data_IF_803119940556
#
_entry.id   IF_803119940556
#
_cell.length_a   1.000
_cell.length_b   1.000
_cell.length_c   1.000
_cell.angle_alpha   90.00
_cell.angle_beta   90.00
_cell.angle_gamma   90.00
#
_symmetry.space_group_name_H-M   'P 1'
#
loop_
_entity.id
_entity.type
_entity.pdbx_description
1 polymer ?
#
# COMPACT_ATOMS: atom_id res chain seq x y z
N UNK A 1 -22.18 4.00 8.80
CA UNK A 1 -21.38 3.43 8.32
C UNK A 1 -19.89 2.05 8.27
N UNK A 2 -19.51 1.36 7.42
CA UNK A 2 -17.97 0.74 7.96
C UNK A 2 -16.66 1.76 8.66
N UNK A 3 -16.03 0.98 9.19
CA UNK A 3 -14.93 1.63 9.62
C UNK A 3 -14.24 2.19 8.72
N UNK A 4 -12.74 2.95 8.72
CA UNK A 4 -11.73 3.13 7.89
C UNK A 4 -10.59 2.52 7.88
N UNK A 5 -10.36 1.78 6.90
CA UNK A 5 -9.13 1.04 7.02
C UNK A 5 -7.90 2.48 6.74
N UNK A 6 -6.74 2.45 7.06
CA UNK A 6 -6.04 3.53 7.05
C UNK A 6 -4.80 2.95 6.74
N UNK A 7 -3.95 2.82 4.98
CA UNK A 7 -2.43 2.67 5.56
C UNK A 7 -1.89 3.73 5.21
N UNK A 8 -1.00 3.61 5.21
CA UNK A 8 0.21 3.51 5.89
C UNK A 8 1.30 3.70 4.72
N UNK A 9 1.97 4.74 3.93
CA UNK A 9 3.60 4.10 2.79
C UNK A 9 4.63 5.16 3.48
N UNK A 10 5.06 4.42 4.03
CA UNK A 10 6.10 4.87 5.05
C UNK A 10 7.68 6.06 4.31
N UNK A 11 8.03 5.09 3.10
CA UNK A 11 9.03 5.46 2.04
C UNK A 11 9.01 5.34 0.77
N UNK A 12 8.88 4.24 0.24
CA UNK A 12 8.47 4.23 -1.28
C UNK A 12 9.63 3.87 -1.57
N UNK A 13 9.69 3.75 -3.23
CA UNK A 13 11.42 3.57 -3.87
C UNK A 13 11.61 4.32 -4.55
N UNK A 14 11.13 6.02 -4.71
CA UNK A 14 11.04 7.29 -5.68
C UNK A 14 11.68 8.41 -4.90
N UNK A 15 11.13 8.92 -3.39
CA UNK A 15 11.54 9.52 -2.30
C UNK A 15 12.61 9.50 -2.13
N UNK A 16 13.66 11.19 -1.98
CA UNK A 16 14.64 10.49 -1.58
C UNK A 16 15.17 12.27 -0.70
N UNK A 17 16.37 12.13 0.72
CA UNK A 17 16.29 12.97 1.41
C UNK A 17 16.37 14.23 0.95
N UNK A 18 16.89 14.30 -0.60
CA UNK A 18 17.07 15.65 -1.14
C UNK A 18 15.34 16.48 -0.87
N UNK A 19 14.65 15.62 -1.38
CA UNK A 19 13.09 16.61 -2.01
C UNK A 19 12.79 16.70 -0.42
N UNK A 20 12.98 15.98 0.87
CA UNK A 20 12.44 15.73 2.20
C UNK A 20 13.47 15.35 2.93
N UNK A 21 13.92 15.71 4.43
CA UNK A 21 14.85 15.95 5.12
C UNK A 21 13.77 13.90 6.17
N UNK A 22 12.76 14.17 6.31
CA UNK A 22 11.80 13.00 6.32
C UNK A 22 11.31 12.13 6.09
N UNK A 23 12.03 11.34 4.97
CA UNK A 23 11.83 10.24 4.13
C UNK A 23 12.82 9.52 5.31
N UNK A 24 11.57 7.86 5.35
CA UNK A 24 12.83 7.17 6.25
C UNK A 24 13.56 6.39 4.83
N UNK A 25 15.19 5.86 5.82
CA UNK A 25 15.31 5.39 4.49
C UNK A 25 15.89 4.26 5.21
N UNK A 26 16.42 3.30 6.70
CA UNK A 26 16.85 2.99 7.31
C UNK A 26 15.65 1.66 7.90
N UNK A 27 15.86 0.79 7.55
CA UNK A 27 14.92 -0.50 8.49
C UNK A 27 14.84 0.33 10.16
N UNK A 28 15.68 0.51 10.35
CA UNK A 28 15.32 1.12 12.15
C UNK A 28 14.23 2.48 11.61
N UNK A 29 14.45 3.38 11.24
CA UNK A 29 13.78 4.33 10.64
C UNK A 29 12.54 4.14 10.17
N UNK A 30 12.46 3.34 9.08
CA UNK A 30 11.08 2.91 8.53
C UNK A 30 9.96 1.77 9.56
N UNK A 31 10.70 1.36 10.44
CA UNK A 31 9.65 1.11 11.91
C UNK A 31 9.39 1.92 12.96
N UNK A 32 10.41 2.95 13.03
CA UNK A 32 9.94 3.91 14.00
C UNK A 32 8.64 4.33 13.35
N UNK A 33 8.82 5.40 12.00
CA UNK A 33 7.48 5.57 11.49
C UNK A 33 6.60 5.23 11.11
N UNK A 34 6.57 4.02 11.23
CA UNK A 34 5.57 2.76 11.02
C UNK A 34 4.67 2.45 12.61
N UNK A 35 5.13 2.90 13.64
CA UNK A 35 5.00 2.54 15.03
C UNK A 35 4.31 3.58 15.18
N UNK A 36 4.89 5.21 14.73
CA UNK A 36 4.72 5.96 15.28
C UNK A 36 3.02 6.64 14.44
N UNK A 37 2.45 6.09 13.26
CA UNK A 37 1.63 5.89 12.39
C UNK A 37 0.65 5.11 13.10
N UNK A 38 1.20 3.97 13.55
CA UNK A 38 -0.05 2.78 13.72
C UNK A 38 -0.56 3.73 14.44
N UNK A 39 0.17 4.14 16.38
CA UNK A 39 -0.07 5.23 17.39
C UNK A 39 -1.06 6.01 16.57
N UNK A 40 -1.31 6.66 15.70
CA UNK A 40 -1.68 7.67 15.33
C UNK A 40 -3.17 7.03 14.22
N UNK A 41 -3.46 6.02 14.07
CA UNK A 41 -4.37 5.41 13.72
C UNK A 41 -4.14 4.49 11.99
N UNK A 42 -2.86 4.02 11.79
CA UNK A 42 -2.50 3.62 10.38
C UNK A 42 -3.10 1.75 10.83
N UNK A 43 -3.72 1.17 10.51
CA UNK A 43 -3.87 -0.18 10.28
C UNK A 43 -3.38 -1.11 9.67
N UNK A 44 -2.42 -0.45 8.60
CA UNK A 44 -1.50 -1.33 7.50
C UNK A 44 -0.41 -0.67 7.33
N UNK A 45 0.77 -1.11 7.30
CA UNK A 45 1.95 -0.27 7.19
C UNK A 45 2.46 -0.74 5.35
N UNK A 46 2.21 -0.19 4.54
CA UNK A 46 2.98 -0.38 3.16
C UNK A 46 4.56 -0.39 3.21
N UNK A 47 5.13 -0.91 3.24
CA UNK A 47 6.97 -1.20 3.28
C UNK A 47 7.03 -1.44 1.84
N UNK A 48 8.39 -0.39 1.86
CA UNK A 48 9.47 -0.61 0.49
C UNK A 48 10.83 -0.77 1.38
N UNK A 49 11.78 -1.08 1.42
CA UNK A 49 13.14 -0.94 1.58
C UNK A 49 14.43 -0.63 0.53
N UNK A 50 15.08 0.15 1.55
CA UNK A 50 16.07 0.31 0.88
C UNK A 50 18.01 0.37 0.95
N UNK A 51 18.38 -0.01 -0.60
CA UNK A 51 19.93 -0.47 -0.15
C UNK A 51 20.89 0.50 0.19
N UNK A 52 22.42 0.26 0.44
CA UNK A 52 23.12 1.18 1.54
C UNK A 52 23.25 2.79 0.17
N UNK A 53 23.00 2.28 -1.12
CA UNK A 53 22.74 3.56 -2.17
C UNK A 53 21.24 4.17 -1.96
N UNK A 54 20.67 4.04 -0.94
CA UNK A 54 19.31 4.63 -0.58
C UNK A 54 18.22 4.46 -1.85
N UNK A 55 18.74 3.47 -2.59
CA UNK A 55 17.86 2.60 -3.73
C UNK A 55 17.02 1.73 -3.19
N UNK A 56 15.48 1.87 -3.64
CA UNK A 56 14.48 0.50 -3.57
C UNK A 56 15.33 -0.50 -3.95
N UNK A 57 14.99 -1.56 -3.02
CA UNK A 57 15.62 -2.78 -3.16
C UNK A 57 14.29 -4.02 -3.40
N UNK A 58 14.47 -5.65 -3.09
CA UNK A 58 13.20 -6.18 -3.04
C UNK A 58 14.10 -7.49 -1.81
N UNK A 59 15.31 -6.98 -1.36
CA UNK A 59 16.01 -7.58 -0.15
C UNK A 59 15.25 -8.29 0.95
N UNK A 60 14.46 -9.89 0.65
CA UNK A 60 13.84 -10.18 1.78
C UNK A 60 14.33 -10.25 3.21
N UNK A 61 15.91 -9.97 3.46
CA UNK A 61 16.20 -9.90 5.26
C UNK A 61 15.93 -8.61 5.21
N UNK A 62 16.44 -7.51 4.74
CA UNK A 62 15.67 -6.32 4.77
C UNK A 62 14.11 -6.00 5.21
N UNK A 63 13.17 -6.72 4.32
CA UNK A 63 11.93 -6.70 5.22
C UNK A 63 11.62 -7.30 6.14
N UNK A 64 12.35 -8.85 6.29
CA UNK A 64 12.27 -9.38 7.47
C UNK A 64 12.79 -8.75 8.64
N UNK A 65 13.70 -7.59 8.78
CA UNK A 65 13.95 -7.03 9.60
C UNK A 65 13.31 -5.70 10.21
N UNK A 66 12.33 -5.13 8.97
CA UNK A 66 11.20 -4.25 9.45
C UNK A 66 10.57 -4.90 10.01
N UNK A 67 9.61 -6.47 9.70
CA UNK A 67 8.92 -7.03 10.30
C UNK A 67 8.92 -7.20 11.47
N UNK A 68 10.17 -7.91 11.93
CA UNK A 68 10.83 -7.95 13.07
C UNK A 68 11.07 -6.94 14.52
N UNK A 69 11.36 -5.61 13.85
CA UNK A 69 11.58 -4.35 14.45
C UNK A 69 9.89 -3.70 14.68
N UNK A 70 8.92 -4.21 13.72
CA UNK A 70 7.19 -3.54 13.96
C UNK A 70 6.98 -4.43 15.04
N UNK A 71 7.33 -5.82 14.83
CA UNK A 71 6.94 -6.63 15.89
C UNK A 71 7.08 -6.41 17.37
N UNK A 72 8.44 -5.79 17.37
CA UNK A 72 9.09 -6.06 19.31
C UNK A 72 8.34 -4.58 19.68
N UNK A 73 7.78 -3.73 19.17
CA UNK A 73 6.81 -3.08 19.72
C UNK A 73 5.75 -3.42 20.00
N UNK A 74 5.45 -3.23 22.01
CA UNK A 74 4.58 -4.39 22.68
C UNK A 74 3.05 -3.62 22.39
N UNK A 75 2.44 -4.54 21.48
CA UNK A 75 1.40 -4.46 21.52
C UNK A 75 0.99 -3.77 20.24
N UNK A 76 1.60 -3.76 18.95
CA UNK A 76 1.82 -3.37 18.11
C UNK A 76 1.37 -4.35 16.78
N UNK A 77 -0.16 -4.72 16.53
CA UNK A 77 -0.45 -5.72 15.98
C UNK A 77 -0.62 -5.56 14.23
N UNK A 78 0.00 -3.68 13.83
CA UNK A 78 -0.46 -3.39 12.37
C UNK A 78 -0.28 -4.69 11.28
N UNK A 79 -0.92 -4.77 10.15
CA UNK A 79 -0.63 -5.47 9.18
C UNK A 79 0.35 -4.88 8.48
N UNK A 80 1.38 -5.93 7.71
CA UNK A 80 2.32 -5.48 7.42
C UNK A 80 1.81 -5.67 5.43
N UNK A 81 2.54 -5.06 5.09
CA UNK A 81 1.80 -5.35 3.58
C UNK A 81 3.46 -5.18 3.23
N UNK A 82 3.95 -5.95 2.75
CA UNK A 82 5.41 -5.78 1.31
C UNK A 82 5.26 -5.44 0.21
N UNK A 83 6.03 -4.60 -0.51
CA UNK A 83 5.79 -3.79 -1.71
C UNK A 83 6.83 -5.70 -2.71
N UNK A 84 6.06 -5.66 -4.16
CA UNK A 84 6.53 -6.71 -4.94
C UNK A 84 6.97 -5.59 -6.20
N UNK A 85 6.61 -4.24 -6.14
CA UNK A 85 7.20 -3.34 -7.11
C UNK A 85 9.01 -3.10 -6.91
N UNK A 86 9.44 -3.15 -6.37
CA UNK A 86 10.73 -2.84 -6.21
C UNK A 86 11.15 -1.30 -7.16
N UNK A 87 12.88 -2.17 -7.87
CA UNK A 87 13.17 -0.80 -8.15
C UNK A 87 12.82 -0.76 -10.03
N UNK A 88 11.77 0.10 -10.31
CA UNK A 88 10.85 0.05 -11.71
C UNK A 88 12.60 0.06 -12.77
N UNK A 89 12.41 -1.71 -13.49
CA UNK A 89 12.65 -1.64 -15.05
C UNK A 89 14.31 -2.24 -14.23
N UNK A 90 14.48 -2.56 -13.39
CA UNK A 90 16.07 -3.22 -12.63
C UNK A 90 16.07 -3.61 -12.10
N UNK A 91 15.08 -5.03 -11.72
CA UNK A 91 14.73 -6.24 -10.79
C UNK A 91 14.03 -6.85 -11.24
N UNK A 92 14.86 -8.24 -11.88
CA UNK A 92 14.27 -9.71 -11.84
C UNK A 92 12.76 -9.80 -11.36
N UNK A 93 11.88 -10.48 -12.48
CA UNK A 93 10.82 -11.14 -11.57
C UNK A 93 10.87 -11.96 -9.95
N UNK A 94 12.04 -12.51 -9.65
CA UNK A 94 12.48 -13.47 -8.37
C UNK A 94 12.82 -12.61 -7.34
N UNK A 95 13.65 -11.64 -7.90
CA UNK A 95 13.76 -10.46 -6.50
C UNK A 95 12.36 -9.75 -6.45
N UNK A 96 11.67 -9.65 -7.18
CA UNK A 96 10.42 -8.78 -6.96
C UNK A 96 9.64 -9.64 -5.83
N UNK A 97 9.35 -11.07 -6.04
CA UNK A 97 8.92 -11.78 -5.80
C UNK A 97 9.20 -12.18 -4.41
N UNK A 98 11.04 -12.06 -3.97
CA UNK A 98 10.69 -12.74 -2.89
C UNK A 98 10.39 -12.30 -1.65
N UNK A 99 10.11 -10.93 -1.59
CA UNK A 99 9.74 -10.51 -0.54
C UNK A 99 8.21 -11.49 0.11
N UNK A 100 7.66 -11.87 -0.98
CA UNK A 100 6.31 -12.74 -0.14
C UNK A 100 6.55 -13.96 0.21
N UNK A 101 7.70 -14.31 0.05
CA UNK A 101 8.73 -15.75 1.38
C UNK A 101 8.42 -15.37 2.24
N UNK A 102 8.76 -14.18 2.94
CA UNK A 102 8.86 -13.42 4.19
C UNK A 102 7.87 -13.77 4.99
N UNK A 103 6.47 -14.05 4.43
CA UNK A 103 4.79 -14.27 4.92
C UNK A 103 4.63 -13.31 5.25
N UNK A 104 4.39 -11.90 5.13
CA UNK A 104 3.85 -11.05 5.67
C UNK A 104 2.49 -11.17 5.26
N UNK A 105 1.59 -10.54 6.00
CA UNK A 105 -0.27 -10.98 5.99
C UNK A 105 -0.74 -10.27 4.20
N UNK A 106 0.24 -9.33 4.04
CA UNK A 106 -0.39 -8.91 2.46
C UNK A 106 1.13 -8.64 1.54
N UNK A 107 0.68 -8.35 0.60
CA UNK A 107 1.62 -7.85 -0.33
C UNK A 107 1.32 -7.42 -1.54
N UNK A 108 2.06 -6.59 -1.64
CA UNK A 108 1.60 -5.59 -2.91
C UNK A 108 1.44 -6.13 -4.67
N UNK A 109 0.02 -5.96 -4.87
CA UNK A 109 0.09 -6.71 -6.49
C UNK A 109 -0.37 -6.06 -7.50
N UNK A 110 0.53 -5.47 -8.36
CA UNK A 110 0.23 -3.92 -9.77
C UNK A 110 0.15 -5.22 -10.53
N UNK A 111 -1.38 -4.92 -10.66
CA UNK A 111 -2.17 -5.69 -11.74
C UNK A 111 -2.05 -5.24 -13.21
N UNK A 112 -0.54 -4.99 -13.60
CA UNK A 112 -0.45 -4.87 -15.20
C UNK A 112 0.55 -3.70 -15.00
N UNK A 113 1.26 -3.67 -16.48
CA UNK A 113 2.22 -2.35 -16.79
C UNK A 113 1.56 -1.18 -17.11
N UNK A 114 2.22 -0.08 -16.64
CA UNK A 114 1.83 1.04 -16.92
C UNK A 114 3.30 1.45 -17.36
N UNK A 115 3.14 2.81 -17.85
CA UNK A 115 4.65 3.96 -18.44
C UNK A 115 5.06 4.78 -16.71
N UNK A 116 6.20 4.63 -16.20
CA UNK A 116 6.41 5.01 -14.77
C UNK A 116 8.12 5.91 -15.03
N UNK A 117 7.70 6.98 -14.65
CA UNK A 117 9.00 8.12 -14.68
C UNK A 117 9.21 8.21 -15.97
N UNK A 118 10.76 7.95 -16.77
CA UNK A 118 11.05 7.77 -17.88
C UNK A 118 11.03 6.08 -18.38
N UNK A 119 10.59 5.28 -17.81
CA UNK A 119 10.67 3.74 -18.23
C UNK A 119 8.88 3.29 -18.16
N UNK A 120 9.46 1.79 -18.40
CA UNK A 120 7.74 1.07 -18.06
C UNK A 120 8.18 0.31 -16.75
N UNK A 121 7.28 0.13 -16.09
CA UNK A 121 6.95 -0.66 -15.06
C UNK A 121 5.97 -1.76 -15.37
N UNK A 122 6.76 -3.03 -15.83
CA UNK A 122 6.69 -4.38 -16.26
C UNK A 122 5.97 -5.26 -15.15
N UNK A 123 4.56 -5.49 -15.69
CA UNK A 123 3.87 -6.52 -15.01
C UNK A 123 3.26 -7.24 -16.27
N UNK A 124 3.90 -8.09 -16.73
CA UNK A 124 3.24 -9.25 -17.96
C UNK A 124 2.29 -9.84 -17.18
N UNK A 125 1.26 -10.67 -17.88
CA UNK A 125 0.49 -11.60 -17.75
C UNK A 125 0.90 -12.71 -17.09
N UNK A 126 2.22 -13.09 -17.61
CA UNK A 126 2.75 -15.00 -17.00
C UNK A 126 3.31 -14.38 -15.81
N UNK A 127 4.03 -12.94 -15.52
CA UNK A 127 4.27 -12.56 -13.93
C UNK A 127 3.24 -12.35 -13.13
N UNK A 128 2.02 -11.51 -13.55
CA UNK A 128 0.62 -11.80 -12.63
C UNK A 128 0.32 -13.44 -12.62
N UNK A 129 0.15 -14.21 -13.36
CA UNK A 129 -0.18 -15.77 -13.20
C UNK A 129 1.22 -15.92 -11.51
N UNK A 130 2.45 -15.71 -11.98
CA UNK A 130 3.18 -16.69 -11.40
C UNK A 130 3.16 -15.77 -9.86
N UNK A 131 3.10 -14.44 -9.53
CA UNK A 131 3.00 -14.14 -8.48
C UNK A 131 1.62 -13.98 -7.68
N UNK A 132 0.95 -13.99 -8.02
CA UNK A 132 -0.54 -14.90 -7.56
C UNK A 132 -0.71 -16.53 -6.89
N UNK A 133 0.50 -17.08 -7.74
CA UNK A 133 0.60 -18.72 -6.98
C UNK A 133 1.69 -18.62 -6.07
N UNK A 134 2.69 -17.86 -6.10
CA UNK A 134 3.38 -17.69 -4.96
C UNK A 134 3.04 -17.17 -3.82
N UNK A 135 1.74 -16.22 -3.87
CA UNK A 135 1.25 -15.23 -2.92
C UNK A 135 0.32 -16.60 -2.23
N UNK A 136 -0.48 -17.43 -3.23
CA UNK A 136 -1.19 -18.30 -2.76
C UNK A 136 -0.54 -19.14 -1.97
N UNK A 137 0.92 -19.62 -2.20
CA UNK A 137 1.20 -21.00 -1.66
C UNK A 137 1.93 -20.20 -0.03
N UNK A 138 2.21 -18.84 -0.31
CA UNK A 138 2.77 -18.59 0.92
C UNK A 138 1.64 -17.95 2.11
N UNK A 139 0.47 -17.93 1.25
CA UNK A 139 -0.85 -17.56 2.37
C UNK A 139 -1.01 -16.09 2.72
N UNK A 140 -0.48 -15.42 1.63
CA UNK A 140 -0.01 -13.97 1.47
C UNK A 140 -1.51 -13.50 0.88
N UNK A 141 -2.18 -12.24 0.89
CA UNK A 141 -3.33 -12.09 0.79
C UNK A 141 -2.47 -10.64 -0.63
N UNK A 142 -3.30 -10.35 -1.64
CA UNK A 142 -2.88 -9.50 -2.30
C UNK A 142 -3.35 -8.19 -2.02
N UNK A 143 -2.46 -6.83 -1.96
CA UNK A 143 -3.18 -5.51 -2.38
C UNK A 143 -3.51 -5.23 -4.06
N UNK A 144 -4.29 -5.49 -4.57
CA UNK A 144 -4.28 -5.45 -5.96
C UNK A 144 -3.86 -3.85 -6.23
N UNK A 145 -3.11 -3.64 -6.93
CA UNK A 145 -2.67 -1.91 -7.14
C UNK A 145 -3.08 -1.63 -9.03
N UNK A 146 -4.16 -1.16 -8.74
CA UNK A 146 -4.86 -0.87 -10.52
C UNK A 146 -4.54 0.73 -10.71
N UNK A 147 -3.46 1.15 -11.47
CA UNK A 147 -2.95 1.92 -11.91
C UNK A 147 -3.93 2.73 -12.92
N UNK A 148 -4.94 1.68 -13.97
CA UNK A 148 -5.86 2.35 -14.88
C UNK A 148 -7.11 1.36 -14.66
N UNK A 149 -8.29 1.30 -15.38
CA UNK A 149 -9.74 0.30 -15.53
C UNK A 149 -9.11 -0.98 -15.86
N UNK A 150 -7.98 -0.93 -16.70
CA UNK A 150 -7.88 -2.18 -17.32
C UNK A 150 -6.80 -2.98 -16.86
N UNK A 151 -6.04 -2.65 -15.66
CA UNK A 151 -5.67 -3.57 -14.54
C UNK A 151 -7.20 -4.18 -13.72
N UNK A 152 -8.03 -3.54 -13.19
CA UNK A 152 -9.49 -4.26 -12.97
C UNK A 152 -9.74 -5.53 -13.76
N UNK A 153 -9.80 -5.43 -15.13
CA UNK A 153 -9.98 -6.39 -15.90
C UNK A 153 -8.63 -7.50 -15.77
N UNK A 154 -7.92 -7.04 -15.11
CA UNK A 154 -6.69 -8.53 -15.05
C UNK A 154 -6.50 -8.94 -13.68
N UNK A 155 -7.36 -8.14 -12.99
CA UNK A 155 -7.50 -8.74 -11.55
C UNK A 155 -8.31 -9.89 -11.60
N UNK A 156 -9.89 -9.02 -12.34
CA UNK A 156 -10.68 -10.49 -12.94
C UNK A 156 -10.11 -11.89 -13.37
N UNK A 157 -9.50 -11.68 -14.43
CA UNK A 157 -8.70 -12.42 -14.98
C UNK A 157 -8.05 -13.39 -13.78
N UNK A 158 -7.73 -13.56 -13.13
CA UNK A 158 -6.62 -13.60 -12.14
C UNK A 158 -7.38 -14.53 -10.89
N UNK A 159 -8.90 -13.64 -10.15
CA UNK A 159 -9.76 -14.13 -9.95
C UNK A 159 -10.65 -15.38 -10.03
N UNK A 160 -10.91 -15.38 -11.31
CA UNK A 160 -11.57 -15.91 -11.90
C UNK A 160 -11.01 -17.78 -12.35
N UNK A 161 -9.92 -17.69 -12.20
CA UNK A 161 -8.53 -18.68 -12.22
C UNK A 161 -8.99 -19.35 -10.72
N UNK A 162 -9.05 -18.73 -9.65
CA UNK A 162 -9.65 -18.89 -8.07
C UNK A 162 -8.05 -18.99 -7.54
N UNK A 163 -7.01 -17.95 -7.97
CA UNK A 163 -5.62 -17.59 -7.58
C UNK A 163 -5.77 -16.32 -6.33
N UNK A 164 -6.73 -15.77 -6.37
CA UNK A 164 -7.60 -14.49 -5.57
C UNK A 164 -8.70 -14.95 -5.03
N UNK A 165 -8.33 -14.87 -3.72
CA UNK A 165 -9.78 -15.26 -2.88
C UNK A 165 -10.47 -13.71 -2.43
N UNK A 166 -12.09 -13.80 -1.87
CA UNK A 166 -12.32 -12.91 -1.61
C UNK A 166 -12.40 -12.57 -0.10
N UNK A 167 -12.31 -11.48 0.49
CA UNK A 167 -12.92 -10.50 0.36
C UNK A 167 -11.86 -9.78 -0.38
N UNK A 168 -11.92 -9.18 -2.08
CA UNK A 168 -10.87 -8.54 -2.58
C UNK A 168 -10.14 -6.71 -2.12
N UNK A 169 -8.99 -7.08 -2.08
CA UNK A 169 -8.46 -5.89 -1.32
C UNK A 169 -7.92 -5.27 -2.54
N UNK A 170 -8.49 -3.63 -3.14
CA UNK A 170 -8.08 -3.24 -4.02
C UNK A 170 -7.39 -1.85 -3.59
N UNK A 171 -6.47 -1.62 -4.88
CA UNK A 171 -5.53 -0.21 -4.19
C UNK A 171 -5.85 1.04 -5.92
N UNK A 172 -6.53 1.58 -5.91
CA UNK A 172 -5.98 2.90 -6.67
C UNK A 172 -5.24 3.30 -6.42
N UNK A 173 -4.33 3.59 -7.72
CA UNK A 173 -3.31 4.27 -7.68
C UNK A 173 -3.47 5.60 -8.62
N UNK A 174 -3.45 7.04 -7.94
CA UNK A 174 -4.04 7.93 -8.93
C UNK A 174 -3.00 8.88 -9.33
N UNK A 175 -2.82 9.74 -10.18
CA UNK A 175 -2.02 10.96 -10.70
C UNK A 175 -1.07 10.78 -10.67
N UNK A 176 -0.01 9.26 -10.90
CA UNK A 176 1.00 9.37 -11.64
C UNK A 176 0.65 9.30 -13.32
N UNK A 177 1.95 9.75 -13.89
CA UNK A 177 2.45 10.00 -14.97
C UNK A 177 2.45 8.68 -15.86
N UNK A 178 1.32 8.90 -16.46
CA UNK A 178 1.13 7.26 -17.31
C UNK A 178 -0.32 6.35 -16.96
N UNK A 179 -0.35 6.64 -16.01
CA UNK A 179 -1.82 5.97 -14.99
C UNK A 179 -2.90 6.92 -14.79
N UNK A 180 -4.22 6.26 -14.67
CA UNK A 180 -5.32 7.22 -14.66
C UNK A 180 -5.07 8.71 -13.38
N UNK A 181 -5.44 9.65 -14.13
CA UNK A 181 -5.89 10.89 -13.13
C UNK A 181 -6.52 10.86 -11.73
N UNK A 182 -5.71 11.31 -11.27
CA UNK A 182 -6.29 12.01 -9.59
C UNK A 182 -7.93 12.46 -9.73
N UNK A 183 -9.13 12.29 -10.28
CA UNK A 183 -10.41 12.98 -10.35
C UNK A 183 -10.78 12.12 -10.15
N UNK A 184 -12.54 13.00 -10.22
CA UNK A 184 -13.66 12.01 -9.09
C UNK A 184 -13.87 11.18 -10.25
N UNK A 185 -14.12 11.35 -11.84
CA UNK A 185 -14.70 11.00 -12.64
C UNK A 185 -14.25 9.67 -13.12
N UNK A 186 -12.58 9.85 -12.73
CA UNK A 186 -12.13 8.56 -13.31
C UNK A 186 -12.25 7.16 -11.62
N UNK A 187 -12.06 7.95 -10.17
CA UNK A 187 -12.56 7.02 -9.23
C UNK A 187 -13.68 6.62 -9.90
N UNK A 188 -14.59 7.58 -9.62
CA UNK A 188 -16.14 6.72 -10.30
C UNK A 188 -16.16 5.64 -10.46
N UNK A 189 -15.48 5.53 -11.84
CA UNK A 189 -15.55 4.59 -12.83
C UNK A 189 -14.98 3.36 -12.64
N UNK A 190 -13.72 3.51 -11.95
CA UNK A 190 -13.11 2.26 -11.47
C UNK A 190 -13.91 1.45 -10.03
N UNK A 191 -14.64 2.52 -8.99
CA UNK A 191 -15.56 1.92 -8.44
C UNK A 191 -16.48 1.04 -8.72
N UNK A 192 -17.06 1.51 -10.04
CA UNK A 192 -18.16 0.71 -10.34
C UNK A 192 -17.92 -0.53 -11.34
N UNK A 193 -16.40 -0.61 -11.30
CA UNK A 193 -15.90 -1.39 -12.28
C UNK A 193 -15.60 -2.82 -12.01
N UNK A 194 -15.63 -2.45 -10.27
CA UNK A 194 -15.53 -3.80 -8.87
C UNK A 194 -15.99 -5.01 -9.23
N UNK A 195 -15.29 -6.26 -8.57
CA UNK A 195 -16.00 -7.01 -8.83
C UNK A 195 -16.65 -7.50 -7.72
N UNK A 196 -17.92 -8.18 -7.31
CA UNK A 196 -18.32 -8.53 -5.99
C UNK A 196 -17.45 -8.61 -4.79
N UNK A 197 -17.84 -8.40 -3.44
CA UNK A 197 -16.70 -8.88 -2.70
C UNK A 197 -16.11 -8.29 -2.35
N UNK A 198 -15.85 -6.53 -2.93
CA UNK A 198 -14.11 -5.98 -3.24
C UNK A 198 -14.15 -4.94 -2.15
N UNK A 199 -13.55 -4.90 -1.43
CA UNK A 199 -12.39 -3.48 -0.75
C UNK A 199 -11.95 -2.26 -1.16
N UNK A 200 -11.94 -1.04 -1.66
CA UNK A 200 -11.49 -0.39 -1.97
C UNK A 200 -10.82 0.36 -1.29
N UNK A 201 -9.47 1.16 -1.48
CA UNK A 201 -8.52 2.22 -1.00
C UNK A 201 -7.61 3.02 -2.13
N UNK A 202 -7.62 4.04 -2.01
CA UNK A 202 -6.92 5.07 -2.36
C UNK A 202 -5.38 5.35 -2.38
N UNK A 203 -4.75 5.21 -3.29
CA UNK A 203 -3.52 5.99 -3.42
C UNK A 203 -3.33 7.33 -4.23
N UNK A 204 -3.29 8.32 -3.91
CA UNK A 204 -3.09 9.32 -4.81
C UNK A 204 -1.95 10.07 -4.81
N UNK A 205 -1.33 10.82 -5.75
CA UNK A 205 0.23 10.92 -5.92
C UNK A 205 0.33 12.73 -5.65
N UNK A 206 1.07 13.18 -4.71
CA UNK A 206 1.71 14.60 -4.10
C UNK A 206 0.65 15.45 -3.35
N UNK A 207 0.24 16.18 -4.22
CA UNK A 207 -1.27 17.05 -3.85
C UNK A 207 -2.64 16.50 -4.02
N UNK A 208 -2.98 15.55 -4.47
CA UNK A 208 -4.03 14.93 -5.18
C UNK A 208 -4.23 14.13 -3.50
N UNK A 209 -3.09 13.71 -2.68
CA UNK A 209 -3.71 12.33 -1.95
C UNK A 209 -4.18 13.03 -0.77
N UNK A 210 -4.93 14.41 0.17
CA UNK A 210 -5.66 14.91 0.94
C UNK A 210 -6.78 14.70 0.56
N UNK A 211 -7.13 15.19 -0.69
CA UNK A 211 -8.18 15.56 -1.58
C UNK A 211 -9.59 14.36 -2.10
N UNK A 212 -8.28 13.14 -2.44
CA UNK A 212 -8.59 11.91 -2.89
C UNK A 212 -8.71 10.59 -1.52
N UNK A 213 -7.94 11.22 -0.23
CA UNK A 213 -8.63 10.39 0.76
C UNK A 213 -9.81 10.84 0.95
N UNK A 214 -10.34 12.39 1.29
CA UNK A 214 -11.68 12.51 1.26
C UNK A 214 -12.49 12.57 0.82
N UNK A 215 -12.64 12.59 -0.37
CA UNK A 215 -13.30 11.61 -1.22
C UNK A 215 -13.60 10.34 -1.47
N UNK A 216 -12.45 9.52 -1.00
CA UNK A 216 -12.49 8.15 -1.04
C UNK A 216 -13.46 7.43 0.04
N UNK A 217 -13.13 8.23 1.40
CA UNK A 217 -14.01 8.38 2.77
C UNK A 217 -15.31 8.42 2.70
N UNK A 218 -15.69 9.85 1.73
CA UNK A 218 -16.84 9.96 1.42
C UNK A 218 -17.89 9.07 0.71
N UNK A 219 -17.15 8.20 -0.45
CA UNK A 219 -17.97 7.24 -1.15
C UNK A 219 -17.90 5.71 -0.46
N UNK A 220 -17.44 5.52 1.03
CA UNK A 220 -17.18 4.23 1.67
C UNK A 220 -15.84 3.65 1.21
N UNK A 221 -15.07 4.17 0.63
CA UNK A 221 -13.67 3.11 0.77
C UNK A 221 -12.64 3.97 1.71
N UNK A 222 -11.45 3.26 1.58
CA UNK A 222 -10.46 3.31 2.31
C UNK A 222 -9.33 4.22 1.72
N UNK A 223 -8.88 5.23 2.86
CA UNK A 223 -7.20 6.10 2.29
C UNK A 223 -6.19 5.75 2.40
N UNK A 224 -5.24 5.92 1.56
CA UNK A 224 -3.87 5.38 1.79
C UNK A 224 -2.99 6.66 1.85
N UNK A 225 -2.10 6.84 2.66
CA UNK A 225 -1.31 8.22 2.79
C UNK A 225 -0.01 7.94 3.33
N UNK A 226 0.78 8.78 3.19
CA UNK A 226 2.32 9.05 3.58
C UNK A 226 3.46 9.26 2.82
N UNK A 227 4.78 9.64 3.19
CA UNK A 227 5.74 9.87 2.79
C UNK A 227 6.01 9.35 1.50
N UNK A 228 6.02 8.47 1.22
CA UNK A 228 5.94 7.67 -0.25
C UNK A 228 5.09 8.46 -1.36
N UNK A 229 4.11 8.63 -1.26
CA UNK A 229 2.96 9.29 -2.11
C UNK A 229 2.86 10.25 -1.64
N UNK A 230 3.06 11.59 -0.50
CA UNK A 230 3.26 12.62 -0.59
C UNK A 230 4.19 13.16 0.43
N UNK A 231 4.81 14.08 -0.17
CA UNK A 231 5.67 14.49 0.89
C UNK A 231 5.64 16.13 1.45
N UNK A 232 3.98 16.87 1.35
CA UNK A 232 4.33 18.02 1.64
C UNK A 232 2.35 17.62 2.77
N UNK A 233 3.04 18.25 3.83
CA UNK A 233 1.51 18.82 4.20
C UNK A 233 0.80 19.42 3.89
N UNK A 234 1.14 20.73 3.29
CA UNK A 234 0.31 21.69 2.79
C UNK A 234 1.38 22.36 1.47
N UNK A 235 0.53 23.18 0.76
CA UNK A 235 1.15 23.96 -0.40
C UNK A 235 2.60 24.50 -0.03
N UNK A 236 3.60 23.69 -0.50
CA UNK A 236 5.08 23.75 0.21
C UNK A 236 5.38 23.93 1.27
N UNK A 237 4.41 23.11 2.16
CA UNK A 237 4.92 22.84 3.55
C UNK A 237 5.76 21.16 3.70
N UNK A 238 6.36 20.88 3.60
CA UNK A 238 6.43 19.39 4.14
C UNK A 238 6.20 18.73 5.45
N UNK A 239 5.85 17.63 5.18
CA UNK A 239 5.09 16.98 6.00
C UNK A 239 6.48 17.02 6.77
N UNK A 240 6.45 16.68 8.57
CA UNK A 240 6.85 16.58 9.74
C UNK A 240 7.40 15.17 9.47
N UNK A 241 6.44 14.00 9.43
CA UNK A 241 6.08 12.93 9.28
C UNK A 241 5.20 11.89 8.30
N UNK A 242 5.85 10.61 8.68
CA UNK A 242 3.92 9.76 8.00
C UNK A 242 3.17 9.86 9.13
N UNK A 243 3.09 9.78 10.51
CA UNK A 243 2.55 10.37 11.35
C UNK A 243 1.27 11.42 11.66
N UNK A 244 2.36 12.16 11.64
CA UNK A 244 1.40 13.71 10.92
C UNK A 244 0.64 13.35 9.59
N UNK A 245 0.72 13.01 8.71
CA UNK A 245 -0.07 12.84 7.40
C UNK A 245 -1.13 11.70 8.14
N UNK A 246 -0.88 10.48 8.79
CA UNK A 246 -2.01 9.50 9.26
C UNK A 246 -2.95 9.82 10.05
N UNK A 247 -2.23 11.20 11.09
CA UNK A 247 -3.23 11.82 12.09
C UNK A 247 -4.29 12.74 11.79
N UNK A 248 -3.96 13.17 10.49
CA UNK A 248 -4.72 14.15 9.50
C UNK A 248 -5.81 13.33 8.89
N UNK A 249 -5.47 12.23 8.33
CA UNK A 249 -6.42 11.37 7.68
C UNK A 249 -7.56 10.62 9.12
N UNK A 250 -6.75 10.47 9.87
CA UNK A 250 -7.60 9.88 11.08
C UNK A 250 -8.39 11.03 11.68
N UNK A 251 -8.63 12.20 12.02
CA UNK A 251 -9.06 13.36 12.16
C UNK A 251 -10.16 13.49 11.23
N UNK A 252 -10.38 12.97 9.77
CA UNK A 252 -11.73 13.27 8.75
C UNK A 252 -12.04 12.39 9.00
N UNK A 253 -11.55 10.62 8.72
CA UNK A 253 -12.52 9.60 9.50
C UNK A 253 -13.35 10.00 10.33
N UNK A 254 -13.41 10.27 11.45
CA UNK A 254 -13.74 11.31 13.04
C UNK A 254 -15.27 12.43 12.10
N UNK A 255 -14.48 13.38 11.97
CA UNK A 255 -15.73 14.15 10.89
C UNK A 255 -16.84 13.46 10.02
N UNK A 256 -16.30 12.42 9.11
CA UNK A 256 -17.19 12.24 8.24
C UNK A 256 -17.96 11.08 9.62
N UNK A 257 -17.98 10.34 10.49
CA UNK A 257 -18.72 9.41 11.25
C UNK A 257 -18.19 8.31 10.70
N UNK A 258 -16.94 7.85 10.34
CA UNK A 258 -16.29 6.38 9.96
C UNK A 258 -14.83 6.34 10.53
N UNK A 259 -15.14 6.39 11.82
CA UNK A 259 -14.32 5.97 12.83
C UNK A 259 -13.02 4.67 12.48
N UNK A 260 -11.73 5.03 12.52
CA UNK A 260 -10.58 4.08 12.29
C UNK A 260 -10.95 2.75 12.59
N UNK A 261 -10.34 1.79 11.71
CA UNK A 261 -10.12 0.21 12.21
C UNK A 261 -9.56 0.03 12.68
N UNK A 262 -9.40 -0.47 13.85
CA UNK A 262 -8.00 -1.06 14.06
C UNK A 262 -7.23 -2.25 13.46
N UNK A 263 -6.39 -2.14 13.84
CA UNK A 263 -5.42 -3.84 12.69
C UNK A 263 -6.29 -5.28 13.16
N UNK A 264 -7.57 -5.53 14.02
CA UNK A 264 -7.91 -6.52 14.32
C UNK A 264 -9.20 -6.51 13.54
N UNK A 265 -9.78 -5.26 13.24
CA UNK A 265 -11.17 -4.98 12.45
C UNK A 265 -10.85 -5.15 11.28
N UNK A 266 -9.55 -4.65 10.54
CA UNK A 266 -8.66 -4.74 9.45
C UNK A 266 -8.59 -6.24 8.79
N UNK A 267 -8.35 -6.91 9.50
CA UNK A 267 -8.13 -8.18 9.06
C UNK A 267 -9.01 -9.04 9.08
N UNK A 268 -10.33 -8.49 10.12
CA UNK A 268 -11.76 -9.22 10.03
C UNK A 268 -12.42 -8.89 8.61
N UNK A 269 -12.33 -7.18 7.99
CA UNK A 269 -12.69 -6.71 6.99
C UNK A 269 -11.84 -7.22 5.42
N UNK A 270 -10.83 -7.75 5.95
CA UNK A 270 -9.84 -8.29 4.58
C UNK A 270 -9.77 -9.78 4.29
N UNK A 271 -10.44 -10.42 5.57
CA UNK A 271 -10.41 -12.20 5.84
C UNK A 271 -9.13 -12.29 6.05
N UNK A 272 -8.05 -11.55 6.94
CA UNK A 272 -6.94 -12.39 7.09
C UNK A 272 -7.18 -12.84 8.66
N UNK A 273 -5.75 -13.97 9.02
CA UNK A 273 -6.02 -14.73 9.93
C UNK A 273 -5.73 -13.84 10.95
N UNK A 274 -6.27 -14.11 12.23
CA UNK A 274 -6.01 -13.32 13.90
C UNK A 274 -4.51 -12.95 13.47
N UNK A 275 -4.33 -12.18 14.89
CA UNK A 275 -2.69 -11.96 15.12
C UNK A 275 -2.30 -12.70 15.82
N UNK A 276 -1.34 -13.60 15.82
CA UNK A 276 -0.92 -14.15 16.84
C UNK A 276 0.82 -13.82 17.44
N UNK A 277 0.96 -12.87 18.29
CA UNK A 277 2.03 -12.29 18.57
C UNK A 277 2.96 -13.91 18.60
N UNK A 278 4.16 -14.07 18.47
CA UNK A 278 4.94 -14.71 18.54
C UNK A 278 5.57 -14.94 20.39
N UNK A 279 5.24 -16.03 21.02
CA UNK A 279 5.08 -16.30 21.94
C UNK A 279 6.85 -16.29 22.81
#
# INVERSE_FOLDING_TARGET
MDKAIISVATTGGITTREQTPNVPITEEEIAEQAIASWKAGASILHVHVRDEDQLATCDPERYARVQELVRAEPGCDMIINMSTGGRVGRLTEDERIAPVRVRPEIASYDCGSVNFGDGVFVNSPQFLDKLAREMQEYGVKPEIECFDTGMIENAKRIIDQGLIEPPFWFQFVLGIRGGAPATVDHLNLMVNSLPEQSRWSVCAIGRHQLPMNAIALAMGGHPRTGIEDNIYYSYRVLAESNQQLVARVARLCNELERPVATPAETREMLGLPAFQPEA
#
